data_IF_288864249787
#
_entry.id   IF_288864249787
#
_cell.length_a   1.000
_cell.length_b   1.000
_cell.length_c   1.000
_cell.angle_alpha   90.00
_cell.angle_beta   90.00
_cell.angle_gamma   90.00
#
_symmetry.space_group_name_H-M   'P 1'
#
loop_
_entity.id
_entity.type
_entity.pdbx_description
1 polymer ?
#
# COMPACT_ATOMS: atom_id res chain seq x y z
N UNK A 1 13.84 29.92 -10.26
CA UNK A 1 15.01 29.03 -10.42
C UNK A 1 15.34 28.48 -9.06
N UNK A 2 14.62 26.98 -8.41
CA UNK A 2 15.58 26.57 -7.31
C UNK A 2 16.73 26.47 -7.32
N UNK A 3 17.97 26.40 -6.21
CA UNK A 3 18.81 26.39 -6.02
C UNK A 3 19.85 25.28 -6.75
N UNK A 4 21.03 24.92 -7.16
CA UNK A 4 21.48 23.54 -7.13
C UNK A 4 21.92 22.76 -6.10
N UNK A 5 21.27 23.34 -5.00
CA UNK A 5 21.75 22.48 -4.07
C UNK A 5 20.18 21.93 -3.57
N UNK A 6 18.99 22.20 -4.15
CA UNK A 6 17.48 22.01 -3.97
C UNK A 6 17.23 20.57 -4.72
N UNK A 7 17.67 20.55 -6.25
CA UNK A 7 17.93 19.59 -6.66
C UNK A 7 18.11 17.93 -5.92
N UNK A 8 19.23 18.03 -5.16
CA UNK A 8 19.79 16.61 -4.35
C UNK A 8 18.80 16.36 -3.35
N UNK A 9 17.80 17.23 -2.84
CA UNK A 9 16.57 17.00 -2.00
C UNK A 9 15.25 16.39 -2.54
N UNK A 10 15.30 16.44 -3.75
CA UNK A 10 14.35 15.56 -4.59
C UNK A 10 14.36 13.98 -4.06
N UNK A 11 13.14 13.39 -3.84
CA UNK A 11 13.15 11.82 -3.94
C UNK A 11 13.12 11.67 -5.41
N UNK A 12 13.89 10.53 -5.37
CA UNK A 12 14.20 9.48 -6.45
C UNK A 12 13.13 8.50 -6.36
N UNK A 13 12.95 7.57 -7.76
CA UNK A 13 12.34 6.14 -7.24
C UNK A 13 12.12 5.14 -6.26
N UNK A 14 13.43 5.07 -6.22
CA UNK A 14 14.26 4.23 -5.02
C UNK A 14 13.86 4.40 -3.85
N UNK A 15 13.78 5.79 -3.06
CA UNK A 15 13.62 6.11 -2.14
C UNK A 15 12.81 6.04 -1.04
N UNK A 16 11.43 5.41 -2.09
CA UNK A 16 10.13 5.35 -0.81
C UNK A 16 10.09 3.69 -1.15
N UNK A 17 10.80 2.89 -0.01
CA UNK A 17 10.40 1.51 -0.04
C UNK A 17 8.95 1.01 -0.07
N UNK A 18 8.18 1.89 0.12
CA UNK A 18 6.24 1.40 -0.09
C UNK A 18 6.06 1.20 -1.32
N UNK A 19 6.69 2.57 -2.50
CA UNK A 19 6.47 2.77 -3.90
C UNK A 19 7.72 1.52 -4.42
N UNK A 20 8.65 1.29 -3.93
CA UNK A 20 9.47 0.08 -4.85
C UNK A 20 8.70 -1.21 -4.29
N UNK A 21 8.41 -1.55 -3.59
CA UNK A 21 7.58 -2.59 -3.09
C UNK A 21 6.14 -2.17 -4.27
N UNK A 22 5.40 -1.58 -4.23
CA UNK A 22 3.82 -1.79 -5.06
C UNK A 22 4.41 -1.59 -6.34
N UNK A 23 5.15 -0.65 -6.94
CA UNK A 23 5.14 -0.76 -8.39
C UNK A 23 5.69 -2.24 -9.00
N UNK A 24 6.42 -2.81 -8.26
CA UNK A 24 7.13 -4.24 -8.49
C UNK A 24 5.99 -5.20 -8.42
N UNK A 25 5.11 -4.99 -7.41
CA UNK A 25 4.02 -6.02 -6.82
C UNK A 25 3.00 -5.92 -8.42
N UNK A 26 2.43 -4.23 -8.94
CA UNK A 26 1.61 -4.02 -9.46
C UNK A 26 1.75 -4.24 -11.21
N UNK A 27 3.45 -4.19 -11.20
CA UNK A 27 3.81 -5.14 -12.59
C UNK A 27 3.99 -6.40 -12.93
N UNK A 28 4.07 -7.50 -11.81
CA UNK A 28 4.08 -8.59 -11.59
C UNK A 28 2.56 -9.18 -11.60
N UNK A 29 2.14 -8.51 -11.53
CA UNK A 29 0.57 -8.82 -10.99
C UNK A 29 -0.63 -8.21 -12.41
N UNK A 30 0.12 -7.35 -13.11
CA UNK A 30 -0.75 -6.82 -14.06
C UNK A 30 -1.84 -6.01 -13.48
N UNK A 31 -1.55 -5.43 -12.73
CA UNK A 31 -2.79 -4.33 -11.56
C UNK A 31 -2.66 -3.58 -12.22
N UNK A 32 -2.10 -2.52 -12.98
CA UNK A 32 -1.96 -1.41 -13.62
C UNK A 32 -2.88 -1.45 -14.58
N UNK A 33 -3.11 -3.02 -15.28
CA UNK A 33 -4.22 -2.61 -16.27
C UNK A 33 -5.74 -2.62 -15.83
N UNK A 34 -5.19 -3.30 -14.95
CA UNK A 34 -7.09 -3.11 -14.28
C UNK A 34 -7.66 -1.74 -12.99
N UNK A 35 -6.34 -1.31 -12.65
CA UNK A 35 -5.82 0.16 -12.15
C UNK A 35 -6.62 1.09 -13.63
N UNK A 36 -6.47 1.10 -14.47
CA UNK A 36 -6.04 1.57 -15.76
C UNK A 36 -7.18 1.80 -16.35
N UNK A 37 -8.22 0.71 -16.08
CA UNK A 37 -9.62 0.28 -17.13
C UNK A 37 -10.46 1.26 -16.15
N UNK A 38 -10.49 1.26 -14.28
CA UNK A 38 -11.13 1.75 -13.79
C UNK A 38 -10.86 2.93 -13.70
N UNK A 39 -10.04 3.60 -13.57
CA UNK A 39 -9.71 5.08 -13.57
C UNK A 39 -9.85 5.56 -15.22
N UNK A 40 -10.61 5.29 -16.48
CA UNK A 40 -10.74 5.64 -17.50
C UNK A 40 -12.32 5.33 -17.86
N UNK A 41 -12.62 4.52 -16.52
CA UNK A 41 -14.05 4.10 -16.90
C UNK A 41 -14.51 2.97 -17.59
N UNK A 42 -13.50 2.53 -18.08
CA UNK A 42 -13.05 1.14 -19.70
C UNK A 42 -13.68 -0.18 -19.13
N UNK A 43 -14.59 -1.19 -20.28
CA UNK A 43 -14.79 -2.20 -19.78
C UNK A 43 -13.51 -3.09 -19.80
N UNK A 44 -12.90 -3.94 -18.91
CA UNK A 44 -11.83 -4.71 -19.04
C UNK A 44 -12.72 -6.05 -20.13
N UNK A 45 -11.57 -6.19 -21.38
CA UNK A 45 -12.12 -7.34 -22.07
C UNK A 45 -11.67 -8.67 -21.62
N UNK A 46 -12.19 -9.90 -21.56
CA UNK A 46 -12.03 -11.06 -20.16
C UNK A 46 -11.51 -11.29 -19.03
N UNK A 47 -12.37 -10.00 -18.63
CA UNK A 47 -12.16 -10.28 -16.96
C UNK A 47 -11.66 -11.38 -16.13
N UNK A 48 -12.66 -12.62 -16.64
CA UNK A 48 -12.42 -14.02 -16.49
C UNK A 48 -10.85 -14.37 -16.09
N UNK A 49 -10.45 -14.15 -17.31
CA UNK A 49 -8.47 -14.26 -17.86
C UNK A 49 -8.03 -13.68 -17.15
N UNK A 50 -8.40 -12.63 -17.04
CA UNK A 50 -7.11 -11.77 -15.81
C UNK A 50 -7.25 -11.80 -14.56
N UNK A 51 -8.94 -12.16 -14.15
CA UNK A 51 -8.74 -12.91 -12.41
C UNK A 51 -7.70 -13.71 -12.57
N UNK A 52 -7.93 -15.05 -13.49
CA UNK A 52 -7.52 -16.12 -13.25
C UNK A 52 -6.36 -16.17 -12.86
N UNK A 53 -5.47 -14.72 -14.04
CA UNK A 53 -3.86 -14.66 -14.01
C UNK A 53 -3.55 -14.09 -12.36
N UNK A 54 -4.17 -12.98 -12.33
CA UNK A 54 -4.45 -12.29 -10.97
C UNK A 54 -4.32 -13.23 -9.83
N UNK A 55 -4.96 -14.16 -9.43
CA UNK A 55 -5.18 -15.73 -8.81
C UNK A 55 -3.74 -16.18 -8.89
N UNK A 56 -3.07 -16.68 -9.71
CA UNK A 56 -1.94 -17.22 -10.33
C UNK A 56 -0.52 -16.65 -9.68
N UNK A 57 -0.62 -15.04 -9.98
CA UNK A 57 0.34 -14.45 -9.50
C UNK A 57 0.00 -14.04 -7.84
N UNK A 58 -1.08 -14.16 -7.67
CA UNK A 58 -1.22 -14.09 -5.56
C UNK A 58 -0.23 -15.02 -4.86
N UNK A 59 -1.02 -16.69 -5.70
CA UNK A 59 -0.70 -18.01 -5.24
C UNK A 59 1.18 -18.01 -5.26
N UNK A 60 1.53 -17.18 -6.54
CA UNK A 60 3.47 -17.45 -6.61
C UNK A 60 3.72 -16.35 -5.53
N UNK A 61 3.42 -14.96 -5.36
CA UNK A 61 4.14 -14.07 -5.05
C UNK A 61 3.67 -14.82 -3.05
N UNK A 62 2.71 -15.26 -2.66
CA UNK A 62 2.61 -15.17 -1.69
C UNK A 62 2.63 -16.53 -0.71
N UNK A 63 2.75 -17.98 -1.90
CA UNK A 63 2.61 -19.27 -1.32
C UNK A 63 4.00 -19.80 -1.92
N UNK A 64 4.27 -20.02 -3.03
CA UNK A 64 5.43 -20.62 -3.86
C UNK A 64 6.51 -19.85 -3.38
N UNK A 65 6.55 -18.86 -3.93
CA UNK A 65 8.05 -18.01 -3.61
C UNK A 65 8.36 -16.56 -2.67
N UNK A 66 7.37 -16.85 -1.38
CA UNK A 66 7.52 -15.45 -0.74
C UNK A 66 9.26 -14.69 -0.17
N UNK A 67 9.14 -14.00 -0.95
CA UNK A 67 10.28 -12.99 -0.69
C UNK A 67 10.51 -12.64 1.19
N UNK A 68 12.41 -12.54 1.15
CA UNK A 68 12.01 -12.07 2.83
C UNK A 68 11.64 -10.68 2.87
N UNK A 69 11.28 -9.59 2.01
CA UNK A 69 10.40 -8.29 1.85
C UNK A 69 9.42 -8.27 2.02
N UNK A 70 8.91 -9.46 1.64
CA UNK A 70 7.44 -9.87 2.36
C UNK A 70 7.24 -10.00 3.41
N UNK A 71 8.22 -11.41 4.25
CA UNK A 71 8.13 -11.98 5.63
C UNK A 71 8.68 -11.10 6.88
N UNK A 72 9.64 -9.84 6.44
CA UNK A 72 9.84 -9.46 7.39
C UNK A 72 9.09 -8.04 7.82
N UNK A 73 8.09 -7.54 7.09
CA UNK A 73 6.91 -6.62 7.30
C UNK A 73 5.74 -7.43 6.80
N UNK A 74 5.70 -8.38 7.54
CA UNK A 74 3.92 -9.34 6.93
C UNK A 74 3.02 -8.63 7.41
N UNK A 75 2.81 -8.00 8.30
CA UNK A 75 1.67 -7.23 9.00
C UNK A 75 1.38 -6.04 8.03
N UNK A 76 2.07 -5.50 7.38
CA UNK A 76 2.06 -4.33 6.18
C UNK A 76 1.35 -5.02 5.13
N UNK A 77 2.48 -6.11 4.53
CA UNK A 77 1.70 -6.45 3.28
C UNK A 77 0.64 -7.56 3.21
N UNK A 78 0.48 -7.52 4.28
CA UNK A 78 -1.39 -8.33 4.73
C UNK A 78 -2.30 -6.86 4.59
N UNK A 79 -1.77 -5.96 4.71
CA UNK A 79 -3.36 -4.74 5.02
C UNK A 79 -2.63 -4.18 3.53
N UNK A 80 -1.65 -4.04 2.84
CA UNK A 80 -1.60 -4.39 1.06
C UNK A 80 -2.43 -4.69 0.19
N UNK A 81 -2.44 -6.06 0.95
CA UNK A 81 -3.01 -7.18 0.00
C UNK A 81 -4.43 -7.00 0.46
N UNK A 82 -4.51 -6.80 1.71
CA UNK A 82 -6.31 -6.49 1.46
C UNK A 82 -6.91 -5.83 1.02
N UNK A 83 -6.15 -4.87 0.85
CA UNK A 83 -6.84 -3.38 0.08
C UNK A 83 -6.60 -3.27 -1.40
N UNK A 84 -5.99 -4.23 -2.25
CA UNK A 84 -5.57 -4.48 -3.21
C UNK A 84 -7.07 -5.34 -4.02
N UNK A 85 -7.26 -6.67 -2.80
CA UNK A 85 -8.59 -7.72 -3.08
C UNK A 85 -9.83 -6.55 -3.02
N UNK A 86 -9.90 -5.78 -1.52
CA UNK A 86 -10.98 -5.20 -1.71
C UNK A 86 -11.32 -4.06 -2.90
N UNK A 87 -10.01 -3.68 -3.23
CA UNK A 87 -10.45 -2.60 -4.37
C UNK A 87 -10.82 -3.26 -5.76
N UNK A 88 -10.31 -4.62 -5.87
CA UNK A 88 -10.60 -5.93 -7.05
C UNK A 88 -12.11 -6.12 -7.40
N UNK A 89 -12.48 -6.87 -6.02
CA UNK A 89 -13.68 -7.11 -5.78
C UNK A 89 -14.99 -6.12 -5.93
N UNK A 90 -14.88 -4.75 -5.65
CA UNK A 90 -15.50 -3.73 -5.63
C UNK A 90 -15.54 -3.37 -7.03
N UNK A 91 -14.85 -3.28 -7.67
CA UNK A 91 -14.32 -3.18 -9.39
C UNK A 91 -14.76 -3.96 -10.47
N UNK A 92 -14.82 -5.25 -10.07
CA UNK A 92 -15.04 -6.29 -10.83
C UNK A 92 -16.41 -6.29 -11.66
N UNK A 93 -17.68 -6.03 -10.90
CA UNK A 93 -18.68 -5.71 -11.27
C UNK A 93 -18.73 -4.30 -12.36
N UNK A 94 -18.12 -3.37 -11.84
CA UNK A 94 -18.17 -1.98 -12.68
C UNK A 94 -17.35 -2.10 -13.96
N UNK A 95 -15.95 -2.70 -13.92
CA UNK A 95 -15.84 -2.79 -15.66
C UNK A 95 -15.71 -4.19 -16.26
N UNK A 96 -16.41 -5.06 -16.01
CA UNK A 96 -16.19 -6.09 -16.54
C UNK A 96 -17.22 -5.79 -17.59
N UNK A 97 -16.96 -6.30 -18.81
CA UNK A 97 -17.49 -6.09 -20.38
C UNK A 97 -19.09 -7.12 -19.81
N UNK A 98 -20.16 -6.70 -20.60
CA UNK A 98 -21.38 -6.98 -20.21
C UNK A 98 -21.83 -8.29 -20.87
N UNK A 99 -20.79 -8.98 -22.03
CA UNK A 99 -20.89 -10.26 -22.51
C UNK A 99 -20.16 -11.05 -21.17
N UNK A 100 -19.70 -10.61 -20.29
CA UNK A 100 -19.03 -11.64 -19.54
C UNK A 100 -19.99 -11.55 -18.29
N UNK A 101 -20.15 -12.91 -17.85
CA UNK A 101 -20.82 -12.70 -16.04
C UNK A 101 -19.99 -12.42 -14.82
N UNK A 102 -20.10 -11.14 -14.83
CA UNK A 102 -19.29 -10.21 -13.29
C UNK A 102 -19.86 -10.76 -12.45
N UNK A 103 -21.08 -11.36 -11.51
CA UNK A 103 -21.10 -12.19 -10.78
C UNK A 103 -20.65 -13.42 -10.26
N UNK A 104 -20.48 -13.89 -11.71
CA UNK A 104 -19.53 -15.56 -11.26
C UNK A 104 -18.70 -15.50 -11.49
N UNK A 105 -17.81 -14.00 -11.92
CA UNK A 105 -16.33 -14.06 -12.30
C UNK A 105 -16.19 -13.78 -10.62
N UNK A 106 -17.20 -12.77 -10.03
CA UNK A 106 -16.58 -12.28 -8.57
C UNK A 106 -16.50 -13.75 -7.57
N UNK A 107 -17.66 -13.88 -7.79
CA UNK A 107 -17.92 -15.33 -6.69
C UNK A 107 -16.66 -16.43 -6.87
N UNK A 108 -16.00 -16.88 -8.27
CA UNK A 108 -15.24 -17.59 -8.24
C UNK A 108 -14.04 -16.86 -7.52
N UNK A 109 -13.61 -15.40 -7.74
CA UNK A 109 -12.53 -14.68 -7.07
C UNK A 109 -12.55 -14.84 -5.34
N UNK A 110 -13.65 -14.68 -4.75
CA UNK A 110 -14.17 -14.70 -3.45
C UNK A 110 -14.06 -16.36 -3.31
N UNK A 111 -13.90 -17.64 -3.90
CA UNK A 111 -14.21 -18.89 -3.78
C UNK A 111 -12.51 -18.98 -3.34
N UNK A 112 -11.55 -18.53 -4.47
CA UNK A 112 -10.38 -18.64 -4.06
C UNK A 112 -9.91 -18.05 -3.35
N UNK A 113 -10.10 -16.48 -2.83
CA UNK A 113 -9.78 -16.03 -1.59
C UNK A 113 -10.07 -16.79 -0.12
N UNK A 114 -11.11 -17.30 -0.39
CA UNK A 114 -11.30 -17.79 0.66
C UNK A 114 -10.51 -19.20 0.82
N UNK A 115 -10.22 -19.72 -0.04
CA UNK A 115 -9.19 -21.28 -0.09
C UNK A 115 -7.56 -20.83 0.62
N UNK A 116 -7.46 -19.22 0.02
CA UNK A 116 -5.87 -18.89 0.19
C UNK A 116 -5.56 -18.65 1.38
N UNK A 117 -6.01 -17.52 1.64
CA UNK A 117 -6.39 -16.70 3.04
C UNK A 117 -6.71 -18.18 4.48
N UNK A 118 -7.64 -19.19 4.55
CA UNK A 118 -7.35 -19.71 4.78
C UNK A 118 -6.80 -21.44 5.02
N UNK A 119 -5.75 -21.13 4.01
CA UNK A 119 -4.38 -22.05 3.76
C UNK A 119 -3.26 -21.07 4.81
N UNK A 120 -3.01 -19.75 4.96
CA UNK A 120 -2.21 -19.19 5.51
C UNK A 120 -2.64 -19.28 7.63
N UNK A 121 -4.02 -18.90 7.01
CA UNK A 121 -4.57 -19.13 8.89
C UNK A 121 -4.10 -20.40 9.64
N UNK A 122 -4.06 -21.40 8.62
CA UNK A 122 -3.53 -22.87 9.61
C UNK A 122 -2.69 -23.12 9.46
N UNK A 123 -1.51 -22.72 8.58
CA UNK A 123 0.01 -22.43 8.56
C UNK A 123 0.75 -22.74 9.85
N UNK A 124 1.08 -23.51 10.45
CA UNK A 124 2.13 -23.24 11.85
C UNK A 124 3.25 -23.30 11.19
N UNK A 125 4.27 -23.28 10.03
CA UNK A 125 5.40 -22.70 9.56
C UNK A 125 5.68 -21.35 9.95
N UNK A 126 6.94 -21.03 10.39
CA UNK A 126 7.07 -19.94 10.55
C UNK A 126 8.25 -18.86 9.30
N UNK A 127 8.12 -20.22 8.04
CA UNK A 127 8.82 -19.71 6.94
C UNK A 127 8.03 -19.44 5.48
N UNK A 128 6.56 -19.12 6.01
CA UNK A 128 5.41 -18.93 4.82
C UNK A 128 4.38 -18.02 5.64
N UNK A 129 4.46 -17.14 4.53
CA UNK A 129 3.52 -15.60 4.81
C UNK A 129 2.27 -16.27 5.31
N UNK A 130 2.04 -15.34 6.19
CA UNK A 130 0.59 -15.42 6.87
C UNK A 130 -0.40 -13.77 6.71
N UNK A 131 -1.86 -14.25 6.45
CA UNK A 131 -2.72 -13.23 6.38
C UNK A 131 -3.57 -13.50 6.82
N UNK A 132 -4.76 -12.81 7.54
CA UNK A 132 -5.77 -12.72 7.56
C UNK A 132 -6.77 -11.69 6.64
N UNK A 133 -7.95 -12.63 6.17
CA UNK A 133 -8.92 -11.80 5.27
C UNK A 133 -9.29 -10.64 6.09
N UNK A 134 -9.60 -9.05 5.60
CA UNK A 134 -10.28 -8.38 6.58
C UNK A 134 -11.34 -7.54 5.22
N UNK A 135 -12.69 -8.17 4.96
CA UNK A 135 -13.46 -7.94 4.63
C UNK A 135 -14.04 -7.00 4.37
N UNK A 136 -14.22 -5.90 3.60
CA UNK A 136 -14.91 -4.68 3.49
C UNK A 136 -15.35 -4.41 2.12
N UNK A 137 -16.39 -3.49 2.19
CA UNK A 137 -16.62 -3.22 0.97
C UNK A 137 -15.68 -1.68 0.75
N UNK A 138 -14.90 -1.83 -0.71
CA UNK A 138 -14.12 -0.15 -1.06
C UNK A 138 -14.70 0.83 -0.79
N UNK A 139 -13.63 2.05 0.01
CA UNK A 139 -14.23 3.05 -0.31
C UNK A 139 -12.83 3.80 -0.42
N UNK A 140 -13.21 5.49 -1.11
CA UNK A 140 -12.11 5.89 -1.48
C UNK A 140 -11.40 6.62 0.26
N UNK A 141 -11.82 6.21 1.28
CA UNK A 141 -11.04 6.37 2.67
C UNK A 141 -9.94 4.84 2.85
N UNK A 142 -10.04 4.18 2.10
CA UNK A 142 -9.14 2.95 2.28
C UNK A 142 -7.86 3.11 1.31
N UNK A 143 -7.86 4.31 0.08
CA UNK A 143 -6.91 4.60 -0.63
C UNK A 143 -6.18 5.47 0.49
N UNK A 144 -6.82 6.37 1.42
CA UNK A 144 -6.08 7.13 2.08
C UNK A 144 -5.63 7.07 3.72
N UNK A 145 -5.68 5.28 3.91
CA UNK A 145 -5.84 4.79 4.85
C UNK A 145 -3.93 4.20 4.48
N UNK A 146 -4.48 3.77 3.14
CA UNK A 146 -3.14 2.75 2.69
C UNK A 146 -1.86 3.85 2.66
N UNK A 147 -2.22 5.03 1.97
CA UNK A 147 -1.38 6.30 1.95
C UNK A 147 -0.86 6.70 3.09
N UNK A 148 -1.37 6.35 4.43
CA UNK A 148 -0.50 6.69 5.75
C UNK A 148 0.39 5.61 6.07
N UNK A 149 -0.22 4.62 5.74
CA UNK A 149 1.08 2.83 5.65
C UNK A 149 2.06 3.14 5.07
N UNK A 150 1.89 3.23 3.99
CA UNK A 150 2.94 3.18 3.19
C UNK A 150 3.87 4.61 3.69
N UNK A 151 3.36 5.98 4.08
CA UNK A 151 4.38 7.09 4.47
C UNK A 151 4.98 6.30 5.68
N UNK A 152 4.19 5.68 7.05
CA UNK A 152 5.10 4.74 8.15
C UNK A 152 5.94 4.36 7.48
N UNK A 153 5.64 3.23 6.58
CA UNK A 153 6.91 2.11 6.27
C UNK A 153 7.83 2.88 5.53
N UNK A 154 7.57 3.70 4.59
CA UNK A 154 9.11 4.91 4.35
C UNK A 154 9.73 5.12 5.38
N UNK A 155 9.15 5.88 6.44
CA UNK A 155 9.43 6.85 7.93
C UNK A 155 10.50 5.97 7.93
N UNK A 156 10.26 4.96 8.56
CA UNK A 156 11.17 3.84 9.53
C UNK A 156 12.23 3.67 8.64
N UNK A 157 11.71 2.86 7.05
CA UNK A 157 12.96 2.80 6.08
C UNK A 157 13.99 3.92 6.04
N UNK A 158 13.85 4.94 6.17
CA UNK A 158 14.31 6.36 6.19
C UNK A 158 15.35 6.42 7.89
N UNK A 159 14.46 6.09 8.95
CA UNK A 159 15.39 6.08 9.60
C UNK A 159 16.06 4.83 9.87
N UNK A 160 16.22 3.82 9.23
CA UNK A 160 16.92 2.56 9.15
C UNK A 160 17.96 3.30 8.62
N UNK A 161 17.76 3.81 7.50
CA UNK A 161 18.85 4.28 6.19
C UNK A 161 19.61 5.78 7.15
N UNK A 162 19.13 6.35 8.32
CA UNK A 162 19.93 7.25 8.81
C UNK A 162 20.25 7.44 9.80
N UNK A 163 20.86 5.74 10.15
CA UNK A 163 21.40 5.61 11.74
C UNK A 163 22.82 6.38 11.36
N UNK A 164 23.41 6.69 10.21
CA UNK A 164 24.52 7.20 9.77
C UNK A 164 23.70 8.17 9.16
N UNK A 165 24.28 9.61 9.77
CA UNK A 165 24.31 10.36 8.81
C UNK A 165 24.63 11.01 7.32
N UNK A 166 23.51 11.26 7.04
CA UNK A 166 23.42 11.38 5.52
C UNK A 166 22.75 12.40 4.99
N UNK A 167 23.20 14.20 5.06
CA UNK A 167 22.80 15.31 4.31
C UNK A 167 21.62 15.12 3.67
N UNK A 168 22.26 14.61 2.24
CA UNK A 168 21.22 14.24 1.29
C UNK A 168 20.03 13.04 1.43
N UNK A 169 19.87 12.27 2.00
CA UNK A 169 18.95 11.28 2.98
C UNK A 169 18.18 11.97 3.36
N UNK A 170 18.47 12.62 4.54
CA UNK A 170 17.88 13.85 6.07
C UNK A 170 16.93 14.48 5.25
N UNK A 171 17.79 15.54 4.08
CA UNK A 171 16.77 15.98 3.40
C UNK A 171 15.49 15.89 3.08
N UNK A 172 16.09 14.68 1.76
CA UNK A 172 14.64 14.08 1.20
C UNK A 172 13.72 13.19 2.21
N UNK A 173 13.99 12.76 3.35
CA UNK A 173 12.62 12.29 4.34
C UNK A 173 12.61 13.75 5.02
N UNK A 174 13.08 14.95 5.32
CA UNK A 174 12.08 15.98 5.80
C UNK A 174 11.60 16.38 4.27
N UNK A 175 11.83 16.68 3.28
CA UNK A 175 11.01 16.86 2.43
C UNK A 175 9.51 16.28 2.29
N UNK A 176 9.93 14.70 2.18
CA UNK A 176 8.97 13.30 2.28
C UNK A 176 7.95 13.73 3.60
N UNK A 177 8.09 13.80 4.56
CA UNK A 177 7.18 13.83 5.86
C UNK A 177 6.88 15.51 5.57
N UNK A 178 7.38 16.43 5.08
CA UNK A 178 6.82 18.25 5.45
C UNK A 178 5.53 17.77 4.33
N UNK A 179 5.74 16.97 2.89
CA UNK A 179 4.75 17.27 1.78
C UNK A 179 3.32 16.12 2.16
N UNK A 180 3.75 14.72 3.03
CA UNK A 180 2.88 14.46 3.63
C UNK A 180 1.72 14.70 5.06
N UNK A 181 3.43 15.48 5.34
CA UNK A 181 2.29 16.27 6.94
C UNK A 181 0.86 17.30 6.25
N UNK A 182 1.53 18.23 5.19
CA UNK A 182 -0.01 18.71 4.64
C UNK A 182 -0.59 18.34 4.10
N UNK A 183 -0.20 17.43 3.07
CA UNK A 183 -1.58 16.53 2.76
C UNK A 183 -2.17 16.09 3.72
N UNK A 184 -1.96 15.52 4.70
CA UNK A 184 -2.76 14.55 5.65
C UNK A 184 -3.51 15.98 6.33
N UNK A 185 -3.22 17.38 6.73
CA UNK A 185 -3.45 18.32 7.38
C UNK A 185 -4.61 18.57 6.44
N UNK A 186 -4.49 18.76 5.02
CA UNK A 186 -5.51 19.07 4.53
C UNK A 186 -6.87 18.33 4.39
N UNK A 187 -6.27 16.61 4.44
CA UNK A 187 -7.54 15.85 4.66
C UNK A 187 -8.52 16.19 5.87
N UNK A 188 -7.71 16.10 7.16
CA UNK A 188 -8.42 16.47 8.12
C UNK A 188 -8.64 17.51 8.76
N UNK A 189 -8.92 18.85 7.87
CA UNK A 189 -9.21 20.02 8.01
C UNK A 189 -10.54 19.63 6.77
N UNK A 190 -10.78 19.02 5.87
CA UNK A 190 -11.69 18.84 4.75
C UNK A 190 -12.81 17.85 5.86
N UNK A 191 -12.23 17.26 6.20
CA UNK A 191 -13.13 15.90 6.80
C UNK A 191 -12.47 15.42 8.38
N UNK A 192 -13.02 16.33 9.49
CA UNK A 192 -12.40 16.70 10.53
C UNK A 192 -12.71 15.35 11.78
N UNK A 193 -13.74 14.39 11.10
CA UNK A 193 -14.08 13.35 11.77
C UNK A 193 -12.83 12.23 11.49
N UNK A 194 -11.64 12.42 10.40
CA UNK A 194 -10.81 11.63 10.01
C UNK A 194 -9.74 11.29 10.91
N UNK A 195 -9.40 12.35 12.10
CA UNK A 195 -8.26 12.66 13.23
C UNK A 195 -8.31 11.75 14.10
N UNK A 196 -9.51 11.25 14.26
CA UNK A 196 -10.05 10.24 15.28
C UNK A 196 -10.48 9.25 15.20
N UNK A 197 -10.63 8.72 13.94
CA UNK A 197 -11.04 7.66 13.34
C UNK A 197 -10.32 6.40 13.59
N UNK A 198 -10.53 5.31 14.08
CA UNK A 198 -9.63 4.19 14.45
C UNK A 198 -9.31 3.27 12.90
N UNK A 199 -9.79 3.27 11.72
CA UNK A 199 -8.99 2.92 10.68
C UNK A 199 -7.90 3.95 10.61
N UNK A 200 -7.68 4.92 10.71
CA UNK A 200 -6.78 5.46 10.52
C UNK A 200 -5.44 5.15 11.54
N UNK A 201 -5.36 4.32 12.68
CA UNK A 201 -4.95 3.92 13.46
C UNK A 201 -4.10 2.43 12.65
N UNK A 202 -2.80 2.77 12.18
CA UNK A 202 -2.25 1.10 11.85
C UNK A 202 -1.19 0.82 13.15
N UNK A 203 -0.47 1.86 13.83
CA UNK A 203 0.02 1.38 15.14
C UNK A 203 0.09 2.66 16.45
N UNK A 204 0.60 2.70 17.16
CA UNK A 204 1.23 3.49 18.11
C UNK A 204 1.61 5.04 17.94
N UNK A 205 2.35 4.71 16.73
CA UNK A 205 3.69 5.39 15.88
C UNK A 205 3.03 6.36 14.78
N UNK A 206 2.22 5.30 14.32
CA UNK A 206 1.47 5.82 12.68
C UNK A 206 -0.07 6.05 13.19
N UNK A 207 -0.83 7.04 13.16
CA UNK A 207 -2.15 7.17 13.26
C UNK A 207 -1.90 8.77 13.10
N UNK A 208 -3.43 8.92 12.39
CA UNK A 208 -3.85 10.69 12.24
C UNK A 208 -4.28 11.08 14.03
N UNK A 209 -4.32 10.65 15.04
CA UNK A 209 -4.85 10.96 16.56
C UNK A 209 -3.37 11.61 16.96
N UNK A 210 -2.63 10.94 16.44
CA UNK A 210 -1.12 11.27 17.30
C UNK A 210 -0.05 12.20 16.01
N UNK A 211 -1.11 12.66 15.74
CA UNK A 211 -0.45 13.45 14.37
C UNK A 211 1.11 13.88 14.36
N UNK A 212 1.39 14.53 15.42
CA UNK A 212 2.87 15.06 15.73
C UNK A 212 3.80 14.27 15.34
N UNK A 213 3.52 13.44 15.87
CA UNK A 213 4.15 11.98 16.17
C UNK A 213 4.78 11.24 14.94
N UNK A 214 3.38 11.27 14.23
CA UNK A 214 3.16 10.36 13.10
C UNK A 214 3.85 11.28 11.73
N UNK A 215 3.76 12.68 12.14
CA UNK A 215 4.63 13.45 11.08
C UNK A 215 5.09 14.18 12.21
N UNK A 216 6.38 13.99 12.29
CA UNK A 216 7.69 14.94 13.12
C UNK A 216 8.39 16.14 12.17
N UNK A 217 8.52 16.85 12.94
CA UNK A 217 9.58 18.08 12.33
C UNK A 217 10.93 17.56 12.49
N UNK A 218 11.24 17.08 11.31
CA UNK A 218 12.78 16.75 10.75
C UNK A 218 13.76 17.91 10.15
N UNK A 219 14.85 17.93 11.28
CA UNK A 219 15.79 18.83 11.51
C UNK A 219 17.03 18.01 10.85
N UNK A 220 17.66 18.13 9.90
CA UNK A 220 19.18 17.76 9.17
C UNK A 220 20.63 18.72 9.84
N UNK A 221 20.68 18.45 10.82
CA UNK A 221 22.06 19.01 11.57
C UNK A 221 22.96 18.03 11.78
N UNK A 222 24.38 17.17 11.75
CA UNK A 222 24.80 16.65 12.29
C UNK A 222 25.08 15.93 13.64
N UNK A 223 24.68 17.29 14.22
CA UNK A 223 24.30 16.95 15.66
C UNK A 223 22.75 16.27 16.31
N UNK A 224 21.89 16.25 15.54
CA UNK A 224 20.77 16.00 15.82
C UNK A 224 19.76 14.84 15.20
N UNK A 225 20.69 14.12 15.00
CA UNK A 225 20.00 12.56 14.26
C UNK A 225 20.70 11.60 15.44
#
# INVERSE_FOLDING_TARGET
>A
MPSPRDSECILGENDLQANVFDEKWKKTTKFSEFEDAVNLDQKLNKMGDWIFNFDAKILNIYMVNPTDELINIQDKRCRDLNYYINYVLHYIPKITNHRENSAEIKEKFENFLIGIFSSWKHDRSSKKFKCTRVEKDYTPKMELIKELDDFCENKDAFKAKLKTYDKIKCCKYANHVNNRKSFFHNIISSVPSYKNDLDFHINEKCTLKKFGATFPNVTCNEHNM
#
